data_IF_546255045309
#
_entry.id   IF_546255045309
#
_cell.length_a   1.000
_cell.length_b   1.000
_cell.length_c   1.000
_cell.angle_alpha   90.00
_cell.angle_beta   90.00
_cell.angle_gamma   90.00
#
_symmetry.space_group_name_H-M   'P 1'
#
loop_
_entity.id
_entity.type
_entity.pdbx_description
1 polymer ?
#
# COMPACT_ATOMS: atom_id res chain seq x y z
N UNK A 1 -77.37 -64.60 -12.82
CA UNK A 1 -76.46 -63.76 -12.78
C UNK A 1 -77.09 -62.38 -12.58
N UNK A 2 -77.50 -61.72 -11.63
CA UNK A 2 -77.14 -60.88 -10.14
C UNK A 2 -76.44 -59.93 -11.25
N UNK A 3 -77.20 -58.83 -10.68
CA UNK A 3 -77.27 -56.96 -10.04
C UNK A 3 -76.66 -56.39 -11.06
N UNK A 4 -76.73 -54.84 -11.20
CA UNK A 4 -76.82 -53.82 -10.74
C UNK A 4 -77.90 -52.42 -11.29
N UNK A 5 -78.86 -52.30 -10.84
CA UNK A 5 -79.28 -50.92 -9.98
C UNK A 5 -78.53 -49.70 -10.60
N UNK A 6 -79.42 -48.82 -11.14
CA UNK A 6 -80.20 -47.86 -10.73
C UNK A 6 -79.45 -46.76 -9.96
N UNK A 7 -79.52 -45.49 -10.88
CA UNK A 7 -79.96 -44.37 -10.80
C UNK A 7 -79.52 -43.47 -9.83
N UNK A 8 -79.17 -42.20 -9.58
CA UNK A 8 -79.87 -40.97 -8.74
C UNK A 8 -78.60 -40.18 -9.74
N UNK A 9 -78.99 -38.49 -9.79
CA UNK A 9 -80.10 -37.66 -9.58
C UNK A 9 -79.29 -36.56 -10.43
N UNK A 10 -80.59 -35.91 -11.80
CA UNK A 10 -80.40 -34.20 -11.69
C UNK A 10 -80.80 -33.62 -10.13
N UNK A 11 -81.02 -32.05 -10.28
CA UNK A 11 -81.47 -31.13 -10.90
C UNK A 11 -80.05 -29.98 -10.62
N UNK A 12 -80.03 -28.80 -12.08
CA UNK A 12 -79.82 -27.70 -12.21
C UNK A 12 -81.31 -26.62 -11.37
N UNK A 13 -80.76 -25.68 -10.64
CA UNK A 13 -80.67 -24.44 -11.41
C UNK A 13 -79.96 -23.29 -11.40
N UNK A 14 -79.76 -22.07 -11.83
CA UNK A 14 -79.55 -20.93 -12.26
C UNK A 14 -79.08 -19.58 -11.50
N UNK A 15 -77.91 -18.83 -11.93
CA UNK A 15 -78.11 -17.53 -11.24
C UNK A 15 -77.94 -17.08 -9.86
N UNK A 16 -77.15 -16.00 -9.79
CA UNK A 16 -75.71 -14.96 -10.58
C UNK A 16 -74.93 -14.68 -10.49
N UNK A 17 -74.03 -13.60 -11.15
CA UNK A 17 -72.76 -13.01 -11.38
C UNK A 17 -72.21 -12.37 -9.99
N UNK A 18 -71.43 -13.43 -9.36
CA UNK A 18 -70.87 -12.58 -8.20
C UNK A 18 -69.32 -11.89 -8.86
N UNK A 19 -69.29 -10.11 -9.07
CA UNK A 19 -68.83 -9.69 -8.82
C UNK A 19 -67.27 -9.70 -8.30
N UNK A 20 -66.44 -9.84 -8.92
CA UNK A 20 -64.91 -9.38 -8.82
C UNK A 20 -64.66 -8.40 -7.50
N UNK A 21 -64.09 -7.93 -6.81
CA UNK A 21 -63.53 -7.03 -6.01
C UNK A 21 -62.51 -6.74 -6.54
N UNK A 22 -62.41 -5.37 -7.38
CA UNK A 22 -61.12 -4.94 -8.17
C UNK A 22 -60.25 -4.36 -6.54
N UNK A 23 -58.94 -5.48 -6.77
CA UNK A 23 -58.48 -5.26 -5.59
C UNK A 23 -57.42 -4.15 -6.56
N UNK A 24 -57.50 -3.13 -6.47
CA UNK A 24 -56.78 -1.78 -6.43
C UNK A 24 -55.54 -2.34 -5.75
N UNK A 25 -54.49 -2.51 -6.81
CA UNK A 25 -53.00 -3.12 -6.61
C UNK A 25 -52.46 -1.60 -6.31
N UNK A 26 -52.07 -0.98 -5.32
CA UNK A 26 -51.69 -0.09 -4.51
C UNK A 26 -50.34 0.15 -5.36
N UNK A 27 -50.03 1.29 -6.04
CA UNK A 27 -48.73 1.42 -6.80
C UNK A 27 -47.46 1.19 -5.93
N UNK A 28 -46.79 0.34 -6.21
CA UNK A 28 -45.25 0.00 -5.42
C UNK A 28 -44.65 1.15 -5.51
N UNK A 29 -43.87 1.75 -4.05
CA UNK A 29 -43.14 2.73 -3.76
C UNK A 29 -42.25 2.65 -4.63
N UNK A 30 -41.97 3.42 -5.44
CA UNK A 30 -41.06 4.13 -6.22
C UNK A 30 -40.18 4.37 -5.47
N UNK A 31 -39.17 3.05 -5.81
CA UNK A 31 -37.83 3.63 -5.02
C UNK A 31 -37.06 4.50 -5.74
N UNK A 32 -36.75 5.59 -4.80
CA UNK A 32 -36.18 7.21 -5.73
C UNK A 32 -34.83 6.73 -5.40
N UNK A 33 -33.98 7.38 -6.47
CA UNK A 33 -32.45 7.53 -6.73
C UNK A 33 -32.10 7.93 -5.09
N UNK A 34 -32.41 8.65 -4.64
CA UNK A 34 -32.26 8.83 -2.94
C UNK A 34 -32.35 7.60 -1.79
N UNK A 35 -33.04 7.15 -1.87
CA UNK A 35 -33.40 5.67 -1.07
C UNK A 35 -32.31 4.68 -1.40
N UNK A 36 -31.57 4.84 -3.17
CA UNK A 36 -30.82 3.87 -3.57
C UNK A 36 -29.77 4.46 -3.00
N UNK A 37 -29.48 5.70 -3.00
CA UNK A 37 -27.86 6.02 -2.46
C UNK A 37 -27.80 5.86 -0.93
N UNK A 38 -28.74 6.03 -0.13
CA UNK A 38 -28.83 5.59 1.32
C UNK A 38 -28.59 4.38 1.56
N UNK A 39 -29.06 3.56 0.64
CA UNK A 39 -28.59 2.02 0.68
C UNK A 39 -27.12 1.68 0.32
N UNK A 40 -27.02 2.55 -1.11
CA UNK A 40 -25.82 1.98 -1.53
C UNK A 40 -24.20 2.44 -0.18
N UNK A 41 -24.67 3.70 0.17
CA UNK A 41 -23.98 4.08 1.38
C UNK A 41 -24.17 3.25 2.53
N UNK A 42 -25.00 2.81 3.59
CA UNK A 42 -25.27 1.57 3.96
C UNK A 42 -24.87 0.17 3.53
N UNK A 43 -24.65 0.06 2.71
CA UNK A 43 -24.22 -1.48 2.17
C UNK A 43 -22.36 -1.07 1.95
N UNK A 44 -21.96 -0.04 1.68
CA UNK A 44 -20.63 0.05 1.22
C UNK A 44 -20.07 1.21 2.40
N UNK A 45 -20.65 1.25 3.53
CA UNK A 45 -19.80 1.69 4.39
C UNK A 45 -19.12 2.97 4.57
N UNK A 46 -19.16 3.95 4.31
CA UNK A 46 -18.77 5.49 4.14
C UNK A 46 -19.05 5.88 5.53
N UNK A 47 -18.69 5.37 6.70
CA UNK A 47 -18.76 6.36 8.08
C UNK A 47 -18.07 7.74 7.80
N UNK A 48 -18.91 8.68 7.65
CA UNK A 48 -18.63 9.58 8.07
C UNK A 48 -16.83 10.83 7.57
N UNK A 49 -16.36 9.72 6.50
CA UNK A 49 -14.92 10.03 5.56
C UNK A 49 -15.72 10.29 3.71
N UNK A 50 -15.92 11.44 3.57
CA UNK A 50 -16.40 12.25 2.20
C UNK A 50 -15.86 11.89 0.97
N UNK A 51 -15.48 10.44 1.03
CA UNK A 51 -15.24 9.73 -0.53
C UNK A 51 -16.88 9.29 -1.09
N UNK A 52 -16.81 9.96 -2.24
CA UNK A 52 -17.82 9.46 -3.65
C UNK A 52 -18.18 8.35 -3.36
N UNK A 53 -18.71 7.47 -3.28
CA UNK A 53 -19.14 5.99 -3.72
C UNK A 53 -18.91 5.95 -5.52
N UNK A 54 -17.90 5.49 -6.26
CA UNK A 54 -17.93 5.58 -7.45
C UNK A 54 -17.72 3.88 -7.94
N UNK A 55 -19.15 3.72 -8.52
CA UNK A 55 -19.88 2.80 -9.02
C UNK A 55 -19.46 3.34 -10.44
N UNK A 56 -18.60 2.17 -10.87
CA UNK A 56 -18.36 2.07 -13.06
C UNK A 56 -18.61 0.65 -13.10
N UNK A 57 -19.84 0.70 -14.20
CA UNK A 57 -19.72 -0.27 -14.32
C UNK A 57 -19.13 -0.57 -16.10
N UNK A 58 -18.28 -1.83 -16.33
CA UNK A 58 -17.77 -2.14 -17.62
C UNK A 58 -18.77 -2.56 -18.39
N UNK A 59 -19.16 -2.19 -19.56
CA UNK A 59 -19.72 -2.85 -20.41
C UNK A 59 -20.73 -2.14 -21.52
N UNK A 60 -20.53 -0.76 -21.16
CA UNK A 60 -20.99 -0.07 -22.44
C UNK A 60 -20.29 1.24 -23.35
N UNK A 61 -20.20 0.92 -24.25
CA UNK A 61 -19.16 2.30 -25.29
C UNK A 61 -19.93 3.30 -25.71
N UNK A 62 -21.31 3.57 -24.55
CA UNK A 62 -22.05 4.99 -24.62
C UNK A 62 -22.52 5.19 -23.64
N UNK A 63 -22.27 6.40 -22.52
CA UNK A 63 -23.05 6.95 -21.07
C UNK A 63 -24.37 6.25 -21.02
N UNK A 64 -25.21 5.80 -21.85
CA UNK A 64 -26.61 5.85 -22.29
C UNK A 64 -26.76 4.00 -21.52
N UNK A 65 -25.69 3.25 -22.46
CA UNK A 65 -25.73 1.95 -21.66
C UNK A 65 -25.31 1.47 -20.28
N UNK A 66 -24.49 2.36 -19.34
CA UNK A 66 -24.13 2.32 -18.00
C UNK A 66 -25.67 2.35 -17.07
N UNK A 67 -26.52 3.51 -17.77
CA UNK A 67 -27.93 3.52 -16.35
C UNK A 67 -28.66 2.30 -16.93
N UNK A 68 -28.57 1.82 -18.07
CA UNK A 68 -29.71 0.85 -18.74
C UNK A 68 -28.86 -0.32 -17.84
N UNK A 69 -27.41 -0.80 -17.73
CA UNK A 69 -27.16 -2.48 -17.07
C UNK A 69 -27.17 -1.56 -15.53
N UNK A 70 -26.96 -0.76 -15.33
CA UNK A 70 -27.21 -0.38 -13.68
C UNK A 70 -28.91 -0.87 -13.30
N UNK A 71 -29.86 0.17 -14.25
CA UNK A 71 -31.07 -0.31 -13.86
C UNK A 71 -31.02 -1.83 -14.13
N UNK A 72 -30.75 -2.54 -15.13
CA UNK A 72 -31.14 -4.29 -15.03
C UNK A 72 -29.93 -5.03 -13.74
N UNK A 73 -29.25 -4.80 -13.67
CA UNK A 73 -28.70 -4.82 -11.97
C UNK A 73 -29.52 -4.65 -11.01
N UNK A 74 -30.01 -3.68 -10.78
CA UNK A 74 -30.78 -3.68 -9.92
C UNK A 74 -32.39 -4.05 -9.94
N UNK A 75 -32.63 -4.42 -11.30
CA UNK A 75 -34.02 -4.88 -11.82
C UNK A 75 -33.38 -6.71 -11.42
N UNK A 76 -32.50 -7.21 -11.37
CA UNK A 76 -32.15 -8.50 -10.96
C UNK A 76 -31.81 -8.70 -9.86
N UNK A 77 -30.93 -7.50 -8.87
CA UNK A 77 -31.14 -7.59 -7.95
C UNK A 77 -32.43 -7.93 -6.63
N UNK A 78 -33.41 -6.76 -7.22
CA UNK A 78 -34.73 -6.50 -7.24
C UNK A 78 -35.69 -7.64 -6.91
N UNK A 79 -35.36 -8.67 -8.57
CA UNK A 79 -35.55 -10.34 -8.18
C UNK A 79 -35.14 -11.27 -7.19
N UNK A 80 -33.51 -11.14 -6.80
CA UNK A 80 -33.36 -12.11 -5.99
C UNK A 80 -33.96 -11.53 -4.68
N UNK A 81 -34.52 -10.55 -4.46
CA UNK A 81 -34.76 -10.01 -3.31
C UNK A 81 -36.12 -10.35 -2.95
N UNK A 82 -37.37 -10.87 -3.52
CA UNK A 82 -38.46 -10.96 -3.66
C UNK A 82 -38.98 -12.36 -2.32
N UNK A 83 -37.38 -12.89 -2.44
CA UNK A 83 -37.73 -14.10 -1.66
C UNK A 83 -37.53 -13.84 0.10
N UNK A 84 -37.14 -12.74 0.19
CA UNK A 84 -36.97 -12.40 1.62
C UNK A 84 -37.54 -10.76 2.23
N UNK A 85 -38.80 -10.76 2.89
CA UNK A 85 -39.44 -9.71 3.50
C UNK A 85 -38.49 -9.46 5.05
N UNK A 86 -38.39 -8.43 4.84
CA UNK A 86 -37.98 -7.81 6.42
C UNK A 86 -36.55 -7.63 6.85
N UNK A 87 -36.20 -6.60 6.69
CA UNK A 87 -34.64 -6.21 7.07
C UNK A 87 -33.38 -6.61 6.13
N UNK A 88 -33.02 -5.79 5.13
CA UNK A 88 -31.45 -5.67 4.34
C UNK A 88 -31.37 -6.62 3.77
N UNK A 89 -31.12 -6.43 2.38
CA UNK A 89 -30.69 -7.43 1.26
C UNK A 89 -30.27 -8.77 2.16
N UNK A 90 -30.14 -10.08 1.71
CA UNK A 90 -29.31 -11.27 1.83
C UNK A 90 -28.27 -10.99 1.90
N UNK A 91 -27.32 -11.69 3.07
CA UNK A 91 -25.76 -11.87 2.59
C UNK A 91 -25.00 -12.09 1.26
N UNK A 92 -25.55 -11.23 0.49
CA UNK A 92 -25.21 -11.62 -1.34
C UNK A 92 -23.88 -11.92 -1.52
N UNK A 93 -23.85 -13.64 -1.49
CA UNK A 93 -22.50 -14.52 -1.58
C UNK A 93 -22.70 -14.15 -3.77
N UNK A 94 -21.16 -13.29 -3.52
CA UNK A 94 -21.37 -13.08 -5.17
C UNK A 94 -19.82 -14.02 -5.53
N UNK A 95 -19.95 -14.88 -7.03
CA UNK A 95 -18.92 -15.39 -7.43
C UNK A 95 -17.67 -14.60 -7.59
N UNK A 96 -16.89 -14.87 -6.83
CA UNK A 96 -15.29 -14.04 -7.25
C UNK A 96 -14.43 -13.57 -8.65
N UNK A 97 -14.04 -12.65 -8.66
CA UNK A 97 -13.58 -12.36 -10.04
C UNK A 97 -12.75 -13.64 -10.21
N UNK A 98 -12.81 -13.86 -11.49
CA UNK A 98 -12.02 -15.19 -12.20
C UNK A 98 -9.83 -14.62 -11.63
N UNK A 99 -9.12 -15.19 -11.80
CA UNK A 99 -7.57 -15.03 -11.80
C UNK A 99 -7.43 -14.11 -13.35
N UNK A 100 -7.95 -14.34 -13.99
CA UNK A 100 -7.68 -13.41 -15.52
C UNK A 100 -7.85 -12.02 -15.10
N UNK A 101 -9.40 -11.96 -14.39
CA UNK A 101 -9.85 -10.47 -14.75
C UNK A 101 -8.91 -9.95 -13.16
N UNK A 102 -8.20 -10.43 -12.30
CA UNK A 102 -7.42 -10.07 -11.41
C UNK A 102 -6.05 -9.58 -12.41
N UNK A 103 -5.66 -10.79 -12.79
CA UNK A 103 -4.26 -10.25 -13.80
C UNK A 103 -4.40 -9.00 -14.41
N UNK A 104 -4.95 -8.93 -15.60
CA UNK A 104 -5.57 -7.57 -16.30
C UNK A 104 -5.59 -6.43 -15.60
N UNK A 105 -6.62 -6.09 -14.13
CA UNK A 105 -6.00 -5.47 -13.24
C UNK A 105 -4.57 -4.61 -13.03
N UNK A 106 -3.84 -5.93 -12.94
CA UNK A 106 -2.33 -6.15 -12.63
C UNK A 106 -1.70 -5.79 -13.52
N UNK A 107 -1.78 -6.26 -14.64
CA UNK A 107 -1.56 -5.82 -15.80
C UNK A 107 -1.19 -4.01 -16.08
N UNK A 108 -2.31 -3.51 -15.61
CA UNK A 108 -2.16 -1.69 -15.69
C UNK A 108 -1.04 -1.08 -15.38
N UNK A 109 0.06 -2.31 -14.33
CA UNK A 109 1.01 -1.51 -13.76
C UNK A 109 2.33 -1.49 -14.71
N UNK A 110 1.94 -2.60 -15.51
CA UNK A 110 3.21 -2.87 -16.85
C UNK A 110 3.09 -1.68 -17.55
N UNK A 111 2.31 -0.31 -17.33
CA UNK A 111 2.30 0.56 -18.54
C UNK A 111 3.17 1.63 -17.68
N UNK A 112 4.00 2.06 -18.97
CA UNK A 112 5.48 2.33 -19.02
C UNK A 112 5.12 4.15 -17.63
N UNK A 113 4.12 4.86 -18.33
CA UNK A 113 4.07 5.73 -17.24
C UNK A 113 3.58 5.80 -15.72
N UNK A 114 2.93 4.58 -15.26
CA UNK A 114 2.64 4.23 -14.13
C UNK A 114 3.90 3.71 -13.51
N UNK A 115 4.37 2.99 -14.18
CA UNK A 115 5.90 2.30 -13.66
C UNK A 115 7.26 3.48 -13.17
N UNK A 116 6.86 4.78 -14.45
CA UNK A 116 7.78 5.92 -14.20
C UNK A 116 6.92 6.35 -12.80
N UNK A 117 5.75 6.67 -12.51
CA UNK A 117 5.06 7.30 -11.21
C UNK A 117 5.86 6.33 -10.19
N UNK A 118 5.43 5.07 -10.35
CA UNK A 118 5.89 4.11 -9.33
C UNK A 118 7.29 4.65 -8.39
N UNK A 119 8.31 3.95 -9.30
CA UNK A 119 10.09 4.49 -9.43
C UNK A 119 10.09 5.77 -8.90
N UNK A 120 9.24 7.23 -9.07
CA UNK A 120 9.54 7.80 -8.73
C UNK A 120 8.95 8.07 -6.74
N UNK A 121 8.24 7.39 -6.89
CA UNK A 121 7.65 7.09 -5.62
C UNK A 121 8.26 6.16 -4.44
N UNK A 122 8.86 5.24 -5.02
CA UNK A 122 9.92 4.49 -4.21
C UNK A 122 11.17 4.70 -3.95
N UNK A 123 11.21 6.02 -4.77
CA UNK A 123 12.92 6.63 -4.48
C UNK A 123 12.50 8.03 -3.27
N UNK A 124 11.70 8.35 -3.61
CA UNK A 124 10.65 9.24 -2.30
C UNK A 124 11.14 8.86 -0.84
N UNK A 125 10.16 7.04 -1.10
CA UNK A 125 9.91 6.71 0.34
C UNK A 125 11.05 5.86 0.97
N UNK A 126 11.68 5.66 0.05
CA UNK A 126 13.16 4.27 0.20
C UNK A 126 14.36 5.42 0.59
N UNK A 127 14.18 6.04 -0.42
CA UNK A 127 15.17 7.24 -0.34
C UNK A 127 15.22 8.29 0.86
N UNK A 128 14.11 8.54 1.35
CA UNK A 128 14.03 9.49 2.54
C UNK A 128 14.49 8.72 3.58
N UNK A 129 14.24 6.93 4.00
CA UNK A 129 14.44 6.31 5.02
C UNK A 129 16.20 6.02 4.74
N UNK A 130 16.88 5.64 3.79
CA UNK A 130 18.01 5.33 3.70
C UNK A 130 19.15 6.49 3.59
N UNK A 131 18.83 7.72 3.04
CA UNK A 131 19.28 8.83 2.73
C UNK A 131 19.11 9.94 3.71
N UNK A 132 18.28 10.42 4.71
CA UNK A 132 18.10 11.09 5.96
C UNK A 132 18.83 10.66 6.99
N UNK A 133 18.98 9.85 7.30
CA UNK A 133 20.86 9.37 8.06
C UNK A 133 21.83 9.97 7.47
N UNK A 134 21.98 9.91 6.78
CA UNK A 134 23.45 10.51 5.80
C UNK A 134 22.72 11.90 6.08
N UNK A 135 21.96 12.32 5.74
CA UNK A 135 21.97 13.76 5.53
C UNK A 135 21.80 14.50 7.04
N UNK A 136 21.33 13.50 8.05
CA UNK A 136 21.41 14.14 9.78
C UNK A 136 22.97 14.50 9.95
N UNK A 137 23.53 13.27 9.32
CA UNK A 137 25.31 13.42 9.57
C UNK A 137 26.03 14.25 8.95
N UNK A 138 24.97 15.07 8.14
CA UNK A 138 25.92 16.54 7.10
C UNK A 138 25.21 17.32 7.84
N UNK A 139 23.85 17.02 8.65
CA UNK A 139 23.40 18.48 9.30
C UNK A 139 23.45 18.51 10.58
N UNK A 140 24.29 17.72 11.45
CA UNK A 140 25.09 18.41 12.59
C UNK A 140 25.47 19.25 12.34
N UNK A 141 25.47 20.61 11.90
CA UNK A 141 25.96 21.50 12.10
C UNK A 141 27.45 21.92 11.41
N UNK A 142 27.11 23.04 10.59
CA UNK A 142 28.50 23.25 9.61
C UNK A 142 29.85 24.18 10.52
N UNK A 143 29.65 23.96 11.94
CA UNK A 143 30.60 24.38 12.93
C UNK A 143 31.09 23.08 14.22
N UNK A 144 30.32 22.15 14.44
CA UNK A 144 29.86 22.23 15.84
C UNK A 144 30.49 20.28 16.08
N UNK A 145 29.86 19.60 15.32
CA UNK A 145 30.13 18.36 16.19
C UNK A 145 31.13 17.85 16.28
N UNK A 146 31.79 17.82 15.01
CA UNK A 146 33.50 17.38 14.47
C UNK A 146 34.17 18.22 15.46
N UNK A 147 33.88 19.52 15.53
CA UNK A 147 34.65 20.20 16.78
C UNK A 147 35.05 20.06 18.07
N UNK A 148 33.53 19.92 18.31
CA UNK A 148 33.05 19.38 19.29
C UNK A 148 34.03 18.21 20.28
N UNK A 149 33.46 17.36 19.62
CA UNK A 149 34.63 15.79 19.73
C UNK A 149 36.14 15.93 19.73
N UNK A 150 36.62 16.50 18.59
CA UNK A 150 37.99 16.76 18.82
C UNK A 150 38.60 17.71 20.14
N UNK A 151 37.79 18.62 20.17
CA UNK A 151 37.82 19.28 21.75
C UNK A 151 37.70 18.20 23.05
N UNK A 152 36.69 17.36 22.59
CA UNK A 152 36.61 16.45 24.26
C UNK A 152 38.14 15.78 24.01
N UNK A 153 37.89 15.01 22.96
CA UNK A 153 39.58 13.85 22.92
C UNK A 153 40.71 15.03 23.33
N UNK A 154 41.01 16.57 22.61
CA UNK A 154 41.55 16.93 23.47
C UNK A 154 41.84 17.31 25.01
N UNK A 155 41.10 17.62 25.40
CA UNK A 155 40.56 17.66 26.71
C UNK A 155 40.56 15.86 27.60
N UNK A 156 40.66 14.87 27.14
CA UNK A 156 40.74 13.52 28.02
C UNK A 156 42.02 13.58 27.23
N UNK A 157 42.57 13.64 26.29
CA UNK A 157 44.48 13.14 26.15
C UNK A 157 44.90 14.47 27.43
N UNK A 158 44.51 15.48 27.44
CA UNK A 158 45.18 16.55 28.52
C UNK A 158 45.42 16.19 29.75
N UNK A 159 43.52 15.23 30.32
CA UNK A 159 43.43 14.62 31.71
C UNK A 159 44.77 13.58 31.82
N UNK A 160 44.57 12.42 30.83
CA UNK A 160 45.36 11.25 31.02
C UNK A 160 46.89 11.80 31.15
N UNK A 161 47.23 12.74 30.60
CA UNK A 161 48.53 13.41 30.64
C UNK A 161 48.80 13.73 32.10
N UNK A 162 47.46 14.36 33.02
CA UNK A 162 47.84 14.52 34.18
C UNK A 162 47.55 14.05 35.08
N UNK A 163 47.08 12.48 34.87
CA UNK A 163 47.21 11.16 35.94
C UNK A 163 48.53 10.74 35.80
N UNK A 164 49.87 11.14 33.93
CA UNK A 164 50.54 10.50 34.33
C UNK A 164 51.99 10.74 35.63
N UNK A 165 52.35 9.81 35.77
CA UNK A 165 53.29 9.34 36.82
C UNK A 165 54.59 9.68 36.33
N UNK A 166 54.92 10.89 35.57
CA UNK A 166 55.85 11.73 35.48
C UNK A 166 56.43 13.39 36.69
N UNK A 167 57.56 13.63 36.14
CA UNK A 167 57.71 14.92 37.47
C UNK A 167 56.81 15.98 36.95
N UNK A 168 56.42 16.64 38.11
CA UNK A 168 55.23 18.12 37.72
C UNK A 168 55.94 19.09 36.33
N UNK A 169 57.16 19.20 36.23
CA UNK A 169 57.45 19.83 35.60
C UNK A 169 57.97 19.47 33.97
N UNK A 170 58.26 18.09 33.60
CA UNK A 170 57.82 17.18 32.69
C UNK A 170 56.62 17.59 32.24
N UNK A 171 55.69 16.95 33.24
CA UNK A 171 54.14 17.47 32.97
C UNK A 171 53.65 18.94 32.49
N UNK A 172 54.18 19.59 32.98
CA UNK A 172 53.83 20.71 33.04
C UNK A 172 54.38 21.24 31.23
N UNK A 173 55.60 21.11 31.06
CA UNK A 173 56.08 21.15 29.54
C UNK A 173 55.14 20.52 28.47
N UNK A 174 54.88 18.79 28.91
CA UNK A 174 54.08 18.65 27.69
C UNK A 174 52.50 18.80 27.76
N UNK A 175 52.01 19.67 28.71
CA UNK A 175 50.62 19.93 28.45
C UNK A 175 50.72 21.12 27.62
N UNK A 176 51.82 21.88 27.93
CA UNK A 176 51.77 23.37 26.96
C UNK A 176 52.44 22.85 25.64
N UNK A 177 53.00 21.94 25.92
CA UNK A 177 53.11 22.13 24.02
C UNK A 177 52.00 20.99 22.95
N UNK A 178 51.43 20.24 23.96
CA UNK A 178 50.04 19.51 23.50
C UNK A 178 48.99 20.85 23.70
N UNK A 179 49.03 21.74 24.25
CA UNK A 179 47.27 22.65 23.79
C UNK A 179 48.14 23.68 22.80
N UNK A 180 49.18 23.81 22.49
CA UNK A 180 49.98 24.58 21.13
C UNK A 180 49.25 23.73 20.12
N UNK A 181 50.10 22.05 20.12
CA UNK A 181 49.94 21.32 19.05
C UNK A 181 48.37 21.23 18.95
N UNK A 182 47.33 21.07 19.80
CA UNK A 182 46.02 20.94 20.01
C UNK A 182 45.22 22.35 20.20
N UNK A 183 45.82 23.47 19.28
CA UNK A 183 45.18 24.50 19.15
C UNK A 183 43.80 24.83 18.67
N UNK A 184 42.88 25.51 19.06
CA UNK A 184 41.47 25.96 18.80
C UNK A 184 41.31 26.03 16.58
N UNK A 185 42.86 26.54 16.53
CA UNK A 185 42.58 26.92 15.04
C UNK A 185 43.25 25.88 14.34
N UNK A 186 44.05 24.88 14.59
CA UNK A 186 44.52 23.50 14.02
C UNK A 186 42.96 22.28 14.47
N UNK A 187 42.31 22.11 15.44
CA UNK A 187 41.04 21.67 15.37
C UNK A 187 39.81 22.18 14.57
N UNK A 188 40.09 23.50 14.38
CA UNK A 188 39.20 23.60 13.11
C UNK A 188 39.86 23.75 12.11
N UNK A 189 40.30 24.08 11.58
CA UNK A 189 41.31 23.83 10.34
C UNK A 189 40.83 21.48 10.37
N UNK A 190 41.05 21.09 10.58
CA UNK A 190 41.30 19.94 11.07
C UNK A 190 39.39 19.36 10.81
N UNK A 191 38.33 20.00 11.53
CA UNK A 191 37.27 19.88 11.26
C UNK A 191 36.39 20.25 9.97
N UNK A 192 37.06 21.61 9.35
CA UNK A 192 36.78 21.81 7.86
C UNK A 192 37.40 20.82 6.58
N UNK A 193 38.24 20.59 7.18
CA UNK A 193 39.08 19.55 5.86
C UNK A 193 38.27 17.59 6.66
N UNK A 194 37.98 17.64 7.08
CA UNK A 194 36.87 16.44 7.97
C UNK A 194 35.55 16.87 6.50
N UNK A 195 34.80 18.32 6.65
CA UNK A 195 33.77 18.34 6.23
C UNK A 195 33.73 18.20 4.75
N UNK A 196 35.04 18.76 4.03
CA UNK A 196 35.30 19.09 3.01
C UNK A 196 35.31 17.74 1.97
N UNK A 197 35.68 16.41 3.05
CA UNK A 197 36.07 15.36 2.35
C UNK A 197 35.09 14.58 2.63
N UNK A 198 33.95 14.32 4.23
CA UNK A 198 32.83 13.85 4.00
C UNK A 198 31.65 14.05 3.42
N UNK A 199 31.50 15.78 3.01
CA UNK A 199 30.67 16.01 2.61
C UNK A 199 30.41 15.20 0.67
N UNK A 200 31.61 15.31 -0.05
CA UNK A 200 31.67 14.99 -1.35
C UNK A 200 31.36 12.93 -1.21
N UNK A 201 31.88 12.49 0.06
CA UNK A 201 31.55 11.29 0.47
C UNK A 201 29.93 10.59 0.24
N UNK A 202 29.68 11.50 1.29
CA UNK A 202 28.33 11.51 1.35
C UNK A 202 27.16 11.28 0.70
N UNK A 203 27.29 12.24 -0.24
CA UNK A 203 26.90 12.81 -1.06
C UNK A 203 26.82 11.64 -2.59
N UNK A 204 28.33 10.86 -2.92
CA UNK A 204 28.66 9.94 -3.71
C UNK A 204 27.63 8.83 -3.25
N UNK A 205 27.85 8.05 -2.06
CA UNK A 205 27.27 6.96 -1.26
C UNK A 205 25.50 7.23 -1.45
N UNK A 206 24.81 8.63 -1.41
CA UNK A 206 23.59 8.92 -1.48
C UNK A 206 22.97 8.34 -3.08
N UNK A 207 24.04 8.80 -4.02
CA UNK A 207 23.53 8.45 -5.16
C UNK A 207 23.69 7.28 -5.88
N UNK A 208 24.81 6.12 -5.11
CA UNK A 208 24.61 5.05 -4.93
C UNK A 208 23.84 4.20 -5.06
N UNK A 209 23.53 4.43 -3.12
CA UNK A 209 21.89 3.88 -2.83
C UNK A 209 20.99 3.90 -3.99
N UNK A 210 20.60 5.42 -4.38
CA UNK A 210 19.46 5.71 -5.04
C UNK A 210 19.68 4.76 -6.64
N UNK A 211 20.67 5.12 -6.79
CA UNK A 211 21.03 3.71 -8.04
C UNK A 211 20.64 2.75 -8.21
N UNK A 212 21.30 1.95 -7.08
CA UNK A 212 20.83 0.58 -6.39
C UNK A 212 19.45 0.02 -6.16
N UNK A 213 18.94 0.79 -5.58
CA UNK A 213 17.43 1.13 -5.24
C UNK A 213 16.50 1.04 -6.72
N UNK A 214 16.92 1.98 -7.48
CA UNK A 214 16.35 2.23 -9.12
C UNK A 214 16.64 1.28 -9.82
N UNK A 215 17.65 0.90 -9.82
CA UNK A 215 18.24 -0.44 -10.70
C UNK A 215 17.13 -1.92 -10.07
N UNK A 216 17.56 -2.08 -8.72
CA UNK A 216 16.50 -3.21 -8.59
C UNK A 216 15.15 -3.38 -8.66
N UNK A 217 14.53 -2.10 -8.28
CA UNK A 217 13.01 -2.07 -8.59
C UNK A 217 12.65 -1.88 -10.45
N UNK A 218 13.66 -1.13 -10.93
CA UNK A 218 13.32 -1.15 -11.89
C UNK A 218 13.36 -2.77 -12.89
N UNK A 219 14.43 -3.54 -12.26
CA UNK A 219 14.49 -4.82 -13.01
C UNK A 219 13.43 -5.88 -12.44
N UNK A 220 13.26 -5.48 -11.00
CA UNK A 220 11.25 -6.43 -10.51
C UNK A 220 10.42 -5.79 -11.65
N UNK A 221 10.22 -4.72 -11.80
CA UNK A 221 9.16 -3.69 -12.81
C UNK A 221 8.83 -4.79 -14.04
N UNK A 222 10.11 -4.88 -14.55
CA UNK A 222 10.20 -5.23 -15.88
C UNK A 222 9.68 -7.01 -15.66
N UNK A 223 9.62 -7.46 -14.47
CA UNK A 223 9.86 -8.85 -14.53
C UNK A 223 7.95 -8.96 -14.49
N UNK A 224 7.43 -7.86 -13.95
CA UNK A 224 5.97 -7.66 -13.56
C UNK A 224 5.25 -8.85 -14.33
N UNK A 225 4.57 -8.60 -16.14
CA UNK A 225 4.06 -9.21 -16.42
C UNK A 225 4.08 -10.65 -15.94
N UNK A 226 4.84 -11.40 -15.35
CA UNK A 226 4.68 -12.88 -15.43
C UNK A 226 4.50 -13.16 -13.56
N UNK A 227 4.59 -12.08 -13.12
CA UNK A 227 4.22 -12.04 -11.53
C UNK A 227 2.88 -11.49 -11.29
N UNK A 228 2.32 -10.87 -11.91
CA UNK A 228 0.70 -10.40 -12.04
C UNK A 228 0.14 -11.75 -12.09
N UNK A 229 0.56 -13.00 -13.41
CA UNK A 229 -0.45 -13.92 -13.30
C UNK A 229 -0.20 -14.70 -11.95
N UNK A 230 0.95 -14.89 -11.67
CA UNK A 230 1.47 -15.16 -10.31
C UNK A 230 0.76 -15.15 -9.03
N UNK A 231 0.56 -13.93 -8.54
CA UNK A 231 -0.25 -13.04 -7.63
C UNK A 231 -1.67 -13.20 -7.93
N UNK A 232 -2.22 -13.00 -9.22
CA UNK A 232 -3.73 -13.22 -9.42
C UNK A 232 -4.07 -14.74 -9.09
N UNK A 233 -3.15 -15.69 -9.41
CA UNK A 233 -3.38 -17.18 -9.13
C UNK A 233 -3.61 -17.19 -7.49
N UNK A 234 -2.70 -16.33 -7.43
CA UNK A 234 -2.46 -17.28 -5.67
C UNK A 234 -3.80 -16.24 -4.93
N UNK A 235 -3.74 -15.09 -5.03
CA UNK A 235 -5.37 -14.04 -4.50
C UNK A 235 -6.58 -14.90 -4.98
N UNK A 236 -6.70 -15.49 -6.05
CA UNK A 236 -8.08 -16.47 -6.56
C UNK A 236 -8.16 -17.81 -5.30
N UNK A 237 -7.15 -18.25 -5.28
CA UNK A 237 -7.38 -19.36 -4.40
C UNK A 237 -7.57 -19.00 -2.60
N UNK A 238 -7.08 -18.29 -2.57
CA UNK A 238 -7.14 -17.47 -1.07
C UNK A 238 -8.73 -16.45 -0.63
N UNK A 239 -9.22 -16.19 -1.77
CA UNK A 239 -10.28 -15.79 -1.44
C UNK A 239 -11.70 -16.82 -1.55
N UNK A 240 -11.30 -17.82 -2.37
CA UNK A 240 -12.40 -19.21 -2.38
C UNK A 240 -13.38 -18.34 -3.35
N UNK A 241 -14.56 -19.22 -3.99
CA UNK A 241 -15.10 -19.22 -4.62
C UNK A 241 -16.94 -18.57 -4.28
N UNK A 242 -17.12 -18.29 -3.80
CA UNK A 242 -18.28 -17.44 -3.06
C UNK A 242 -18.01 -16.66 -1.66
N UNK A 243 -18.17 -15.31 -1.48
CA UNK A 243 -18.19 -14.57 -0.61
C UNK A 243 -18.66 -13.53 -0.34
N UNK A 244 -19.29 -13.14 0.65
CA UNK A 244 -20.04 -12.13 0.72
C UNK A 244 -19.61 -11.01 0.21
N UNK A 245 -20.79 -10.23 -0.19
CA UNK A 245 -20.41 -9.06 -1.39
C UNK A 245 -20.13 -7.61 -0.60
N UNK A 246 -20.56 -7.66 0.98
CA UNK A 246 -19.42 -6.65 1.47
C UNK A 246 -18.12 -6.78 1.60
N UNK A 247 -17.41 -8.30 1.87
CA UNK A 247 -16.14 -8.31 2.20
C UNK A 247 -15.00 -8.68 1.32
N UNK A 248 -15.97 -8.87 0.24
CA UNK A 248 -14.93 -8.89 -1.33
C UNK A 248 -13.88 -8.13 -1.40
N UNK A 249 -14.53 -6.89 -1.35
CA UNK A 249 -13.54 -5.86 -1.68
C UNK A 249 -12.23 -5.89 -1.50
N UNK A 250 -12.41 -5.79 0.22
CA UNK A 250 -11.37 -6.02 1.27
C UNK A 250 -10.56 -7.02 1.22
N UNK A 251 -10.49 -8.18 1.06
CA UNK A 251 -10.34 -9.56 1.03
C UNK A 251 -9.50 -9.53 -0.71
N UNK A 252 -9.66 -8.84 -1.34
CA UNK A 252 -9.63 -8.93 -2.84
C UNK A 252 -7.91 -8.03 -2.26
N UNK A 253 -8.16 -6.85 -2.04
CA UNK A 253 -7.40 -5.34 -2.01
C UNK A 253 -6.17 -6.04 -0.68
N UNK A 254 -6.58 -6.82 0.56
CA UNK A 254 -5.50 -7.49 1.30
C UNK A 254 -4.88 -8.55 0.17
N UNK A 255 -5.33 -9.60 -0.16
CA UNK A 255 -4.59 -10.51 -0.94
C UNK A 255 -3.71 -9.99 -1.91
N UNK A 256 -4.27 -9.04 -2.96
CA UNK A 256 -3.60 -8.28 -4.20
C UNK A 256 -2.30 -7.28 -3.35
N UNK A 257 -2.60 -6.63 -2.07
CA UNK A 257 -1.41 -5.92 -1.60
C UNK A 257 -0.98 -6.73 -1.19
N UNK A 258 -0.73 -7.78 -0.33
CA UNK A 258 -0.15 -9.12 0.51
C UNK A 258 1.03 -9.58 -0.61
N UNK A 259 -0.22 -9.85 -1.94
CA UNK A 259 1.04 -10.47 -3.01
C UNK A 259 1.97 -9.38 -3.27
N UNK A 260 1.91 -8.61 -4.00
CA UNK A 260 2.32 -7.11 -4.06
C UNK A 260 3.50 -7.19 -3.48
N UNK A 261 3.72 -6.84 -2.14
CA UNK A 261 4.65 -7.12 -0.67
C UNK A 261 5.30 -7.74 -0.97
N UNK A 262 4.90 -9.15 -1.20
CA UNK A 262 5.78 -10.08 -0.76
C UNK A 262 6.55 -10.72 -1.85
N UNK A 263 6.25 -9.96 -3.34
CA UNK A 263 6.73 -10.32 -4.68
C UNK A 263 8.16 -9.56 -4.66
N UNK A 264 7.91 -8.17 -4.04
CA UNK A 264 8.89 -6.94 -4.19
C UNK A 264 10.07 -7.02 -3.35
N UNK A 265 9.33 -7.61 -1.77
CA UNK A 265 10.50 -8.20 -0.96
C UNK A 265 11.47 -9.16 -1.30
N UNK A 266 10.97 -10.13 -1.93
CA UNK A 266 11.58 -11.22 -2.39
C UNK A 266 12.49 -10.79 -4.06
N UNK A 267 11.79 -10.13 -4.93
CA UNK A 267 12.94 -9.80 -5.73
C UNK A 267 13.96 -8.66 -4.94
N UNK A 268 13.75 -7.93 -4.38
CA UNK A 268 14.60 -6.80 -4.67
C UNK A 268 15.17 -6.40 -3.08
N UNK A 269 15.00 -6.96 -2.08
CA UNK A 269 15.29 -7.13 -0.71
C UNK A 269 16.68 -7.27 -0.26
N UNK A 270 17.25 -8.98 -0.98
CA UNK A 270 18.31 -9.46 -0.88
C UNK A 270 19.35 -8.22 -1.70
N UNK A 271 19.38 -7.92 -3.02
CA UNK A 271 20.18 -7.21 -4.13
C UNK A 271 20.27 -5.73 -3.19
N UNK A 272 19.03 -5.90 -2.65
CA UNK A 272 19.53 -3.89 -1.92
C UNK A 272 20.24 -3.99 -0.57
N UNK A 273 19.67 -4.97 0.29
CA UNK A 273 20.45 -5.52 1.53
C UNK A 273 22.24 -5.81 1.03
N UNK A 274 22.30 -6.51 0.09
CA UNK A 274 23.55 -6.72 -0.25
C UNK A 274 24.82 -6.18 -0.74
N UNK A 275 23.91 -5.23 -1.51
CA UNK A 275 24.92 -3.52 -2.11
C UNK A 275 24.86 -2.58 -0.90
N UNK A 276 24.09 -2.09 0.02
CA UNK A 276 24.23 -1.61 0.86
C UNK A 276 25.48 -1.75 2.44
N UNK A 277 25.15 -3.30 2.54
CA UNK A 277 26.28 -4.18 2.99
C UNK A 277 27.52 -4.08 2.77
N UNK A 278 28.05 -4.05 1.38
CA UNK A 278 29.08 -4.06 0.58
C UNK A 278 29.12 -2.35 0.79
N UNK A 279 28.54 -1.44 0.46
CA UNK A 279 28.65 0.04 0.46
C UNK A 279 29.29 0.66 1.51
N UNK A 280 28.91 0.38 2.88
CA UNK A 280 28.99 0.96 4.10
C UNK A 280 30.12 -0.01 4.20
N UNK A 281 30.15 -1.38 4.58
CA UNK A 281 31.43 -2.03 4.83
C UNK A 281 33.08 -1.39 3.84
N UNK A 282 32.75 -0.53 2.68
CA UNK A 282 33.61 -0.07 1.82
C UNK A 282 34.03 1.42 2.81
N UNK A 283 33.22 2.22 3.14
CA UNK A 283 32.96 3.26 3.48
C UNK A 283 32.82 3.36 5.11
N UNK A 284 33.89 2.44 6.01
CA UNK A 284 33.79 2.28 7.03
C UNK A 284 34.72 4.22 7.88
N UNK A 285 33.58 4.47 8.78
CA UNK A 285 33.81 5.51 9.53
C UNK A 285 32.68 7.10 9.27
N UNK A 286 31.54 6.37 8.38
CA UNK A 286 30.42 7.00 8.15
C UNK A 286 29.26 6.69 9.12
N UNK A 287 28.78 5.73 9.17
CA UNK A 287 27.85 5.45 9.70
C UNK A 287 28.56 3.70 9.93
N UNK A 288 28.48 3.00 11.60
CA UNK A 288 28.37 2.11 12.16
C UNK A 288 27.47 1.24 11.79
N UNK A 289 26.49 1.20 11.02
CA UNK A 289 25.39 -0.30 10.59
C UNK A 289 25.01 0.31 8.85
N UNK A 290 24.41 -0.25 8.71
CA UNK A 290 23.45 0.26 7.34
C UNK A 290 22.27 0.17 7.44
N UNK A 291 21.36 0.89 7.70
CA UNK A 291 19.85 0.66 7.80
C UNK A 291 19.57 -0.33 7.39
N UNK A 292 18.51 -0.43 8.01
CA UNK A 292 17.25 -2.13 7.23
C UNK A 292 16.46 -1.69 6.73
N UNK A 293 16.63 -2.29 5.43
CA UNK A 293 15.19 -2.50 5.01
C UNK A 293 13.71 -2.89 5.40
N UNK A 294 12.93 -1.81 5.95
CA UNK A 294 11.96 -2.01 6.77
C UNK A 294 10.51 -2.73 5.68
N UNK A 295 9.82 -3.80 6.27
CA UNK A 295 9.09 -4.29 5.32
C UNK A 295 7.74 -3.65 5.43
N UNK A 296 7.53 -2.36 6.37
CA UNK A 296 6.36 -1.55 6.06
C UNK A 296 6.50 -0.67 4.76
N UNK A 297 7.76 -0.18 4.53
CA UNK A 297 8.00 0.53 3.04
C UNK A 297 7.36 0.26 1.89
N UNK A 298 7.38 -1.38 1.86
CA UNK A 298 6.85 -2.09 0.97
C UNK A 298 5.82 -2.05 0.86
N UNK A 299 4.95 -2.16 1.99
CA UNK A 299 3.43 -2.52 1.93
C UNK A 299 3.18 -0.90 2.07
N UNK A 300 3.56 -0.07 2.23
CA UNK A 300 3.00 1.66 1.77
C UNK A 300 3.12 1.58 0.12
N UNK A 301 4.25 1.04 -0.64
CA UNK A 301 4.32 0.94 -1.65
C UNK A 301 3.23 0.38 -2.52
N UNK A 302 3.15 -1.25 -1.87
CA UNK A 302 1.75 -1.96 -2.13
C UNK A 302 0.30 -1.54 -2.27
N UNK A 303 0.23 -1.11 -1.29
CA UNK A 303 -1.11 -0.13 -1.20
C UNK A 303 -0.98 1.09 -2.14
N UNK A 304 -0.33 1.81 -2.24
CA UNK A 304 -0.07 2.62 -3.47
C UNK A 304 -0.25 2.08 -4.89
N UNK A 305 0.50 0.83 -5.29
CA UNK A 305 0.23 0.03 -6.53
C UNK A 305 -1.44 -0.28 -6.89
N UNK A 306 -1.94 -0.58 -5.65
CA UNK A 306 -3.53 -0.81 -5.06
C UNK A 306 -4.57 0.35 -5.56
N UNK A 307 -3.90 1.79 -4.81
CA UNK A 307 -4.66 3.02 -5.20
C UNK A 307 -4.33 3.15 -7.10
N UNK A 308 -3.35 2.96 -7.68
CA UNK A 308 -3.44 3.17 -9.02
C UNK A 308 -3.94 2.21 -9.61
N UNK A 309 -4.06 1.18 -9.47
CA UNK A 309 -4.99 -0.30 -9.98
C UNK A 309 -6.22 0.88 -9.77
N UNK A 310 -7.17 1.03 -8.90
CA UNK A 310 -8.11 1.48 -8.62
C UNK A 310 -8.44 2.76 -9.49
N UNK A 311 -8.17 3.81 -9.63
CA UNK A 311 -8.03 4.80 -9.67
C UNK A 311 -7.95 5.17 -11.58
N UNK A 312 -7.20 4.22 -12.15
CA UNK A 312 -7.42 3.62 -13.49
C UNK A 312 -7.86 2.67 -14.38
N UNK A 313 -8.03 1.72 -13.89
CA UNK A 313 -9.36 0.86 -14.10
C UNK A 313 -11.12 1.91 -13.99
#
# INVERSE_FOLDING_TARGET
MSSSRTSAAEPSPEAPPETSPETTAAPAPLITAEDVRRELYRLFGTGDAGEELVVSIYGGEQDGDAVAAYEELMRSLAMHAEGQVAGGLPDARVATPDAKTIERALLVLARRDLQRELLDHILTTFGGHLIDPLTELLDTGPDGAIRAQLELVRARVLDDIRDLGVTHETRAILIGDLEKLLGADYLSMLAEHEEQVQRPRVRRMAREILRVIGNAFHAALARWPGHASAIARAARRRVGDEVPLRELPVLIRTQVVSGVEEFLWVETSNDIQGALTSMFAAQRGILAEAPALEREAYRAFAERCWQLITSRM
#
